data_IF_169016064441
#
_entry.id   IF_169016064441
#
_cell.length_a   1.000
_cell.length_b   1.000
_cell.length_c   1.000
_cell.angle_alpha   90.00
_cell.angle_beta   90.00
_cell.angle_gamma   90.00
#
_symmetry.space_group_name_H-M   'P 1'
#
loop_
_entity.id
_entity.type
_entity.pdbx_description
1 polymer ?
#
# COMPACT_ATOMS: atom_id res chain seq x y z
N UNK A 1 9.50 3.47 -8.72
CA UNK A 1 8.83 2.68 -7.49
C UNK A 1 8.41 3.56 -6.54
N UNK A 2 8.83 4.65 -6.12
CA UNK A 2 7.91 5.57 -5.26
C UNK A 2 6.50 5.35 -5.66
N UNK A 3 6.34 6.03 -6.91
CA UNK A 3 4.80 6.00 -7.32
C UNK A 3 4.17 4.94 -7.30
N UNK A 4 4.74 3.63 -7.01
CA UNK A 4 3.72 2.29 -6.81
C UNK A 4 3.92 2.02 -5.38
N UNK A 5 4.64 2.73 -4.51
CA UNK A 5 4.62 2.51 -3.41
C UNK A 5 3.28 3.58 -2.74
N UNK A 6 3.26 4.74 -3.40
CA UNK A 6 1.75 5.35 -2.90
C UNK A 6 0.31 5.08 -3.97
N UNK A 7 0.67 4.56 -5.03
CA UNK A 7 -0.46 4.14 -5.17
C UNK A 7 -0.61 2.68 -4.33
N UNK A 8 0.34 1.91 -3.61
CA UNK A 8 -0.34 0.81 -3.60
C UNK A 8 -1.07 1.12 -1.69
N UNK A 9 -0.18 2.03 -1.23
CA UNK A 9 -0.92 3.16 -0.14
C UNK A 9 -2.21 3.32 -0.61
N UNK A 10 -2.99 4.04 -1.51
CA UNK A 10 -3.90 4.21 -1.76
C UNK A 10 -4.92 3.24 -2.40
N UNK A 11 -4.73 2.23 -2.75
CA UNK A 11 -5.04 0.89 -3.15
C UNK A 11 -5.60 0.68 -1.69
N UNK A 12 -5.00 0.11 -1.21
CA UNK A 12 -5.02 -0.02 0.62
C UNK A 12 -6.12 1.17 1.15
N UNK A 13 -6.03 2.53 1.28
CA UNK A 13 -6.48 2.99 1.63
C UNK A 13 -7.64 3.48 1.74
N UNK A 14 -7.86 3.40 0.24
CA UNK A 14 -9.13 3.71 -0.72
C UNK A 14 -10.28 2.50 -0.74
N UNK A 15 -9.48 1.37 -1.43
CA UNK A 15 -10.25 0.02 -1.23
C UNK A 15 -10.58 -0.75 -0.24
N UNK A 16 -9.44 -0.82 0.65
CA UNK A 16 -9.69 -1.57 1.94
C UNK A 16 -10.55 -1.47 3.21
N UNK A 17 -10.09 0.11 3.52
CA UNK A 17 -10.41 0.98 4.44
C UNK A 17 -11.96 1.52 3.69
N UNK A 18 -12.30 2.09 3.06
CA UNK A 18 -13.02 3.24 2.74
C UNK A 18 -14.34 2.37 1.81
N UNK A 19 -14.01 1.73 0.68
CA UNK A 19 -15.07 0.96 -0.13
C UNK A 19 -15.04 -0.48 0.34
N UNK A 20 -14.62 -1.10 1.08
CA UNK A 20 -14.67 -2.64 1.46
C UNK A 20 -14.81 -2.81 3.08
N UNK A 21 -14.34 -1.48 3.80
CA UNK A 21 -14.21 -1.27 4.69
C UNK A 21 -14.04 -2.18 5.68
N UNK A 22 -13.14 -3.05 5.46
CA UNK A 22 -12.09 -4.51 5.71
C UNK A 22 -11.65 -4.46 7.15
N UNK A 23 -11.30 -3.12 7.43
CA UNK A 23 -10.60 -2.61 7.93
C UNK A 23 -10.34 -1.13 8.25
N UNK A 24 -9.66 -0.36 9.60
CA UNK A 24 -9.03 0.68 9.22
C UNK A 24 -7.70 0.83 10.07
N UNK A 25 -7.29 2.19 10.27
CA UNK A 25 -5.87 1.84 10.49
C UNK A 25 -5.56 1.94 11.91
N UNK A 26 -6.49 1.59 12.83
CA UNK A 26 -6.03 1.05 14.18
C UNK A 26 -7.13 0.33 14.46
N UNK A 27 -7.96 -0.60 13.79
CA UNK A 27 -9.68 -1.29 14.12
C UNK A 27 -8.95 -2.49 15.24
N UNK A 28 -8.07 -3.63 15.26
CA UNK A 28 -7.61 -4.17 16.08
C UNK A 28 -7.34 -3.83 17.45
N UNK A 29 -6.99 -2.43 17.46
CA UNK A 29 -6.47 -1.81 19.21
C UNK A 29 -7.86 -1.29 19.68
N UNK A 30 -8.62 -0.53 18.47
CA UNK A 30 -9.89 0.34 18.73
C UNK A 30 -10.98 0.17 17.97
N UNK A 31 -11.39 -1.15 18.02
CA UNK A 31 -12.59 -1.77 17.33
C UNK A 31 -13.61 -0.24 17.34
N UNK A 32 -14.11 -0.61 15.72
CA UNK A 32 -15.00 0.18 15.44
C UNK A 32 -16.76 -0.23 15.91
N UNK A 33 -16.64 -0.08 17.81
CA UNK A 33 -18.52 -0.69 18.30
C UNK A 33 -18.51 1.41 19.15
N UNK A 34 -17.76 2.08 18.85
CA UNK A 34 -18.23 3.36 18.93
C UNK A 34 -18.26 4.87 18.37
N UNK A 35 -18.61 5.60 18.47
CA UNK A 35 -18.50 7.04 17.33
C UNK A 35 -16.97 7.21 17.61
N UNK A 36 -16.34 7.46 18.86
CA UNK A 36 -15.00 7.80 19.25
C UNK A 36 -13.73 6.84 19.26
N UNK A 37 -14.15 5.75 19.09
CA UNK A 37 -13.31 4.89 18.14
C UNK A 37 -13.30 5.00 16.08
N UNK A 38 -14.60 5.20 15.87
CA UNK A 38 -14.48 5.21 14.27
C UNK A 38 -13.86 6.74 14.18
N UNK A 39 -14.12 8.26 14.98
CA UNK A 39 -13.63 9.09 14.91
C UNK A 39 -12.00 9.33 14.73
N UNK A 40 -11.65 8.41 15.58
CA UNK A 40 -10.00 8.20 15.60
C UNK A 40 -9.89 7.30 14.43
N UNK A 41 -10.08 6.12 14.22
CA UNK A 41 -9.84 5.61 13.19
C UNK A 41 -9.81 6.43 11.59
N UNK A 42 -11.03 6.59 11.40
CA UNK A 42 -11.40 7.75 10.77
C UNK A 42 -9.83 8.95 10.60
N UNK A 43 -9.45 9.68 11.49
CA UNK A 43 -8.78 10.51 11.34
C UNK A 43 -7.13 9.87 10.93
N UNK A 44 -6.71 8.41 11.90
CA UNK A 44 -5.47 7.59 11.46
C UNK A 44 -5.25 7.41 9.87
N UNK A 45 -6.92 7.13 8.94
CA UNK A 45 -7.07 7.05 7.91
C UNK A 45 -6.39 8.23 7.04
N UNK A 46 -7.22 9.29 7.62
CA UNK A 46 -6.58 10.75 6.89
C UNK A 46 -5.04 10.88 6.96
N UNK A 47 -4.70 10.10 8.24
CA UNK A 47 -3.12 10.83 8.29
C UNK A 47 -2.35 9.93 7.04
N UNK A 48 -2.71 8.85 7.20
CA UNK A 48 -2.42 7.58 5.97
C UNK A 48 -2.18 8.01 4.38
N UNK A 49 -3.55 8.29 4.19
CA UNK A 49 -3.73 8.94 2.99
C UNK A 49 -2.82 10.24 3.00
N UNK A 50 -2.30 11.07 3.91
CA UNK A 50 -1.72 11.85 3.87
C UNK A 50 -0.37 11.85 3.40
N UNK A 51 0.14 10.65 4.50
CA UNK A 51 1.44 9.94 3.77
C UNK A 51 1.35 9.41 2.29
N UNK A 52 0.59 8.78 2.00
CA UNK A 52 0.58 8.31 0.30
C UNK A 52 0.09 9.29 -0.42
N UNK A 53 -0.31 10.13 -0.14
CA UNK A 53 -0.24 11.49 -1.18
C UNK A 53 1.17 12.26 -1.36
N UNK A 54 1.82 12.39 -0.23
CA UNK A 54 3.05 12.53 -0.22
C UNK A 54 4.16 11.77 -1.00
N UNK A 55 4.15 10.70 -1.06
CA UNK A 55 5.06 9.95 -1.80
C UNK A 55 4.41 9.71 -2.87
N UNK A 56 3.10 10.41 -4.00
CA UNK A 56 2.84 10.16 -5.03
C UNK A 56 3.28 11.85 -5.22
N UNK A 57 3.57 12.69 -5.04
CA UNK A 57 3.79 14.13 -5.34
C UNK A 57 5.12 14.31 -5.29
N UNK A 58 6.34 13.46 -4.43
CA UNK A 58 7.38 13.11 -4.42
C UNK A 58 7.87 12.25 -5.56
N UNK A 59 6.88 11.72 -6.35
CA UNK A 59 7.55 10.46 -7.32
C UNK A 59 7.31 11.74 -8.50
N UNK A 60 6.07 12.20 -8.19
CA UNK A 60 5.65 13.33 -9.87
C UNK A 60 6.66 14.22 -9.69
N UNK A 61 7.54 15.20 -8.87
CA UNK A 61 8.36 15.65 -8.74
C UNK A 61 9.93 15.34 -9.17
N UNK A 62 9.98 14.05 -8.78
CA UNK A 62 11.19 13.48 -9.05
C UNK A 62 11.26 12.96 -10.38
N UNK A 63 10.19 12.36 -11.22
CA UNK A 63 9.97 12.35 -12.29
C UNK A 63 10.00 13.36 -13.43
N UNK A 64 9.32 14.45 -12.81
CA UNK A 64 9.00 15.42 -14.04
C UNK A 64 10.64 16.23 -14.12
N UNK A 65 11.64 16.74 -13.18
CA UNK A 65 12.81 16.55 -13.03
C UNK A 65 13.58 15.89 -13.93
N UNK A 66 13.39 14.15 -13.83
CA UNK A 66 14.32 13.16 -14.43
C UNK A 66 13.66 14.09 -16.17
N UNK A 67 12.41 14.13 -16.53
CA UNK A 67 12.24 14.36 -17.87
C UNK A 67 12.40 15.34 -18.27
N UNK A 68 13.35 16.48 -17.30
CA UNK A 68 13.55 17.63 -18.19
C UNK A 68 15.57 17.26 -18.74
N UNK A 69 15.55 16.49 -18.18
CA UNK A 69 17.57 16.15 -18.51
C UNK A 69 17.73 15.33 -19.88
N UNK A 70 18.33 16.26 -20.78
CA UNK A 70 18.22 15.69 -22.35
C UNK A 70 18.68 13.54 -22.19
N UNK A 71 19.16 13.23 -21.74
CA UNK A 71 19.61 12.00 -21.77
C UNK A 71 18.39 11.21 -21.02
N UNK A 72 17.26 11.59 -20.38
CA UNK A 72 16.47 10.42 -19.67
C UNK A 72 15.52 9.85 -21.22
N UNK A 73 16.06 8.70 -20.80
CA UNK A 73 15.10 8.09 -22.04
C UNK A 73 13.99 7.23 -20.93
N UNK A 74 13.10 6.98 -21.67
CA UNK A 74 11.46 6.96 -21.39
C UNK A 74 11.28 5.82 -22.08
N UNK A 75 10.66 4.13 -20.75
CA UNK A 75 11.35 2.94 -20.95
C UNK A 75 9.29 2.80 -20.70
N UNK A 76 8.31 2.53 -21.03
CA UNK A 76 7.29 1.85 -20.07
C UNK A 76 7.56 0.65 -19.20
N UNK A 77 8.33 -0.02 -19.84
CA UNK A 77 8.61 -1.47 -19.18
C UNK A 77 8.74 -1.35 -17.97
N UNK A 78 10.28 -0.69 -17.72
CA UNK A 78 10.57 0.18 -16.54
C UNK A 78 9.77 0.83 -15.16
N UNK A 79 9.23 1.94 -16.37
CA UNK A 79 8.21 2.40 -15.35
C UNK A 79 7.02 1.39 -15.04
N UNK A 80 6.81 0.40 -15.62
CA UNK A 80 5.22 -0.25 -14.92
C UNK A 80 5.82 -1.16 -14.31
N UNK A 81 6.96 -1.60 -14.70
CA UNK A 81 8.00 -2.40 -13.32
C UNK A 81 8.35 -1.76 -12.05
N UNK A 82 8.94 -0.80 -12.17
CA UNK A 82 9.20 -0.20 -11.03
C UNK A 82 7.92 0.49 -10.39
N UNK A 83 6.87 0.66 -10.81
CA UNK A 83 5.52 0.69 -10.35
C UNK A 83 5.01 -0.44 -9.38
N UNK A 84 4.74 -1.90 -10.20
CA UNK A 84 4.64 -3.55 -9.73
C UNK A 84 6.07 -3.71 -8.35
N UNK A 85 6.92 -3.39 -8.65
CA UNK A 85 7.64 -3.44 -7.42
C UNK A 85 7.40 -2.68 -6.28
N UNK A 86 7.42 -0.83 -6.33
CA UNK A 86 7.32 -0.40 -5.49
C UNK A 86 5.76 -0.42 -4.65
N UNK A 87 4.85 -1.25 -5.01
CA UNK A 87 2.94 -1.72 -4.55
C UNK A 87 3.49 -2.71 -4.24
N UNK A 88 4.59 -3.71 -4.62
CA UNK A 88 4.13 -4.81 -3.85
C UNK A 88 5.38 -4.57 -2.86
N UNK A 89 6.05 -4.06 -2.58
CA UNK A 89 7.39 -3.39 -1.63
C UNK A 89 6.29 -2.58 -0.28
N UNK A 90 5.24 -2.07 -0.83
CA UNK A 90 4.67 -1.39 0.17
C UNK A 90 3.84 -2.53 0.71
N UNK A 91 3.37 -3.25 0.05
CA UNK A 91 2.24 -4.53 0.66
C UNK A 91 3.04 -5.16 1.47
N UNK A 92 4.54 -5.74 1.52
CA UNK A 92 5.17 -6.44 2.19
C UNK A 92 5.63 -5.84 3.28
N UNK A 93 5.89 -4.25 3.17
CA UNK A 93 6.37 -3.85 4.37
C UNK A 93 5.13 -3.21 5.58
N UNK A 94 3.80 -2.99 5.14
CA UNK A 94 2.09 -2.85 5.83
C UNK A 94 2.17 -4.08 6.44
N UNK A 95 1.74 -5.41 5.44
CA UNK A 95 1.88 -6.59 5.93
C UNK A 95 2.66 -7.07 6.89
N UNK A 96 3.84 -7.09 7.04
CA UNK A 96 5.04 -7.41 8.02
C UNK A 96 4.70 -6.13 9.22
N UNK A 97 4.66 -4.94 9.11
CA UNK A 97 4.86 -4.14 10.01
C UNK A 97 3.23 -3.81 10.88
N UNK A 98 2.51 -3.73 10.08
CA UNK A 98 1.30 -3.20 11.03
C UNK A 98 0.31 -4.73 11.00
N UNK A 99 0.31 -5.37 9.96
CA UNK A 99 -0.41 -7.10 10.23
C UNK A 99 0.28 -7.68 11.37
N UNK A 100 1.57 -8.17 11.44
CA UNK A 100 2.09 -8.97 12.25
C UNK A 100 3.34 -8.58 13.45
N UNK A 101 3.91 -7.12 13.31
CA UNK A 101 5.14 -7.10 14.71
C UNK A 101 4.23 -5.76 15.44
N UNK A 102 3.06 -5.06 15.06
CA UNK A 102 2.27 -4.12 15.33
C UNK A 102 0.71 -4.49 16.05
N UNK A 103 -0.01 -5.73 15.17
CA UNK A 103 -1.05 -5.71 14.97
C UNK A 103 -1.85 -4.86 15.05
N UNK A 104 -1.59 -3.38 14.14
CA UNK A 104 -2.61 -2.36 14.54
C UNK A 104 -4.20 -2.49 13.82
N UNK A 105 -4.10 -3.38 12.17
CA UNK A 105 -5.31 -4.30 12.05
C UNK A 105 -4.90 -5.24 11.81
N UNK A 106 -5.82 -6.17 10.59
CA UNK A 106 -5.64 -7.05 9.85
C UNK A 106 -6.23 -6.85 8.27
N UNK A 107 -5.51 -7.56 6.94
CA UNK A 107 -6.10 -7.29 5.59
C UNK A 107 -8.17 -7.64 5.80
N UNK A 108 -8.55 -8.38 6.72
CA UNK A 108 -9.67 -8.57 6.52
C UNK A 108 -10.47 -8.94 7.95
N UNK A 109 -10.82 -7.85 8.83
CA UNK A 109 -11.66 -8.05 9.86
C UNK A 109 -12.98 -8.19 10.12
N UNK A 110 -13.37 -7.83 8.64
CA UNK A 110 -15.01 -8.53 8.34
C UNK A 110 -15.15 -10.18 8.71
N UNK A 111 -14.32 -10.92 8.34
CA UNK A 111 -14.50 -12.48 8.64
C UNK A 111 -14.11 -12.75 10.33
N UNK A 112 -14.55 -14.23 10.50
CA UNK A 112 -13.93 -14.35 11.72
C UNK A 112 -12.70 -14.21 12.14
N UNK A 113 -11.64 -14.54 13.31
CA UNK A 113 -10.67 -14.22 13.53
C UNK A 113 -9.71 -15.44 13.09
N UNK A 114 -10.66 -16.38 12.68
CA UNK A 114 -9.23 -17.69 12.66
C UNK A 114 -8.96 -17.82 11.45
N UNK A 115 -9.84 -16.93 10.49
CA UNK A 115 -9.49 -16.54 9.18
C UNK A 115 -8.44 -15.31 8.88
N UNK A 116 -8.30 -14.58 9.71
CA UNK A 116 -7.50 -13.35 9.35
C UNK A 116 -6.08 -13.71 8.85
N UNK A 117 -5.43 -14.50 9.43
CA UNK A 117 -4.06 -15.15 9.09
C UNK A 117 -4.07 -15.48 7.84
N UNK A 118 -5.12 -16.15 7.43
CA UNK A 118 -4.96 -16.45 6.19
C UNK A 118 -4.94 -15.54 5.13
N UNK A 119 -5.66 -14.34 4.95
CA UNK A 119 -5.86 -12.99 4.35
C UNK A 119 -4.78 -12.53 4.08
N UNK A 120 -4.35 -12.07 5.40
CA UNK A 120 -2.47 -11.74 6.04
C UNK A 120 -1.30 -12.36 5.20
N UNK A 121 -1.64 -13.56 5.10
CA UNK A 121 -0.85 -14.23 4.59
C UNK A 121 -0.60 -14.04 2.86
N UNK A 122 -1.89 -14.24 2.26
CA UNK A 122 -2.36 -13.52 1.17
C UNK A 122 -1.72 -12.74 0.59
N UNK A 123 -1.96 -11.49 1.19
CA UNK A 123 -1.57 -10.35 0.68
C UNK A 123 -0.02 -9.86 0.96
N UNK A 124 0.54 -10.88 1.77
CA UNK A 124 2.02 -10.57 1.82
C UNK A 124 2.68 -11.79 0.39
N UNK A 125 1.76 -12.93 0.09
CA UNK A 125 2.21 -13.64 -0.95
C UNK A 125 2.12 -12.83 -2.33
N UNK A 126 1.11 -11.95 -2.83
CA UNK A 126 0.35 -10.72 -3.86
C UNK A 126 1.00 -10.01 -3.66
N UNK A 127 2.05 -9.48 -2.22
CA UNK A 127 3.12 -8.23 -2.36
C UNK A 127 4.05 -8.68 -3.16
N UNK A 128 4.61 -10.11 -3.00
CA UNK A 128 6.56 -11.10 -3.01
C UNK A 128 5.95 -11.34 -4.70
N UNK A 129 4.49 -11.32 -5.11
CA UNK A 129 4.55 -11.35 -6.09
C UNK A 129 4.54 -10.51 -7.32
N UNK A 130 4.13 -9.44 -7.15
CA UNK A 130 4.44 -8.08 -7.31
C UNK A 130 5.56 -7.69 -7.61
N UNK A 131 6.47 -7.91 -6.47
CA UNK A 131 8.13 -7.16 -6.47
C UNK A 131 8.30 -8.07 -7.66
N UNK A 132 8.30 -9.72 -7.99
CA UNK A 132 8.65 -10.53 -8.90
C UNK A 132 8.31 -10.47 -10.20
N UNK A 133 7.02 -10.05 -10.75
CA UNK A 133 6.74 -9.57 -11.64
C UNK A 133 7.11 -8.26 -12.24
N UNK A 134 7.40 -7.07 -11.16
CA UNK A 134 7.73 -6.36 -11.95
C UNK A 134 9.04 -5.94 -11.96
N UNK A 135 9.80 -6.90 -11.05
CA UNK A 135 11.13 -7.26 -11.53
C UNK A 135 11.10 -7.86 -12.63
N UNK A 136 11.02 -8.96 -13.02
CA UNK A 136 10.98 -10.10 -14.90
C UNK A 136 10.44 -8.56 -15.88
N UNK A 137 9.28 -8.06 -15.51
CA UNK A 137 8.94 -6.73 -16.53
C UNK A 137 9.80 -5.79 -17.25
N UNK A 138 10.86 -5.52 -15.81
CA UNK A 138 11.95 -4.16 -15.93
C UNK A 138 13.19 -5.29 -16.52
N UNK A 139 13.47 -6.40 -16.12
CA UNK A 139 14.64 -6.45 -17.00
C UNK A 139 14.66 -7.03 -18.36
N UNK A 140 13.31 -7.17 -18.91
CA UNK A 140 13.35 -7.34 -20.20
C UNK A 140 13.60 -6.08 -21.74
N UNK A 141 14.01 -4.99 -20.86
CA UNK A 141 14.46 -4.07 -21.32
C UNK A 141 15.75 -3.67 -22.50
#
# INVERSE_FOLDING_TARGET
>A
MLFGVGLGGFFDGIVLHQILQWHHMLSSWYPINSMENLELNTFWDGVFHSATYIFVLSALFILWRSARLSHFKWSTREFAGTMLIGFGMFNLVEGVVDHQVLGLHHVNETVERSSWMFWDIGFLIWGAAMVALGWVAGRRS
#
